data_IF_513358174548
#
_entry.id   IF_513358174548
#
_cell.length_a   1.000
_cell.length_b   1.000
_cell.length_c   1.000
_cell.angle_alpha   90.00
_cell.angle_beta   90.00
_cell.angle_gamma   90.00
#
_symmetry.space_group_name_H-M   'P 1'
#
loop_
_entity.id
_entity.type
_entity.pdbx_description
1 polymer ?
#
# COMPACT_ATOMS: atom_id res chain seq x y z
N UNK A 1 106.11 -0.82 -38.62
CA UNK A 1 104.90 -0.58 -38.85
C UNK A 1 104.27 -1.79 -38.47
N UNK A 2 104.47 -2.97 -38.43
CA UNK A 2 104.00 -4.25 -37.91
C UNK A 2 104.27 -4.02 -36.61
N UNK A 3 105.26 -4.06 -36.25
CA UNK A 3 105.34 -3.95 -34.59
C UNK A 3 104.30 -2.90 -33.83
N UNK A 4 103.85 -1.88 -34.35
CA UNK A 4 103.19 -0.85 -34.03
C UNK A 4 101.96 -0.85 -34.12
N UNK A 5 101.97 -1.63 -35.24
CA UNK A 5 100.32 -1.92 -35.10
C UNK A 5 99.85 -3.67 -34.66
N UNK A 6 100.66 -3.85 -33.95
CA UNK A 6 100.32 -5.51 -32.94
C UNK A 6 101.00 -5.11 -31.52
N UNK A 7 101.36 -3.99 -31.29
CA UNK A 7 101.22 -3.13 -30.00
C UNK A 7 100.28 -2.81 -29.47
N UNK A 8 99.72 -1.66 -30.50
CA UNK A 8 98.08 -0.87 -30.47
C UNK A 8 97.08 -1.88 -30.07
N UNK A 9 97.39 -3.08 -30.89
CA UNK A 9 96.57 -4.03 -30.54
C UNK A 9 96.04 -4.68 -29.70
N UNK A 10 97.54 -4.87 -29.03
CA UNK A 10 97.38 -5.49 -27.40
C UNK A 10 97.35 -4.57 -26.25
N UNK A 11 97.22 -3.11 -26.83
CA UNK A 11 96.86 -2.50 -25.38
C UNK A 11 95.66 -2.09 -25.70
N UNK A 12 94.96 -2.32 -26.89
CA UNK A 12 93.39 -2.17 -27.26
C UNK A 12 92.77 -3.25 -26.72
N UNK A 13 93.30 -4.45 -26.52
CA UNK A 13 92.56 -5.61 -25.90
C UNK A 13 93.21 -5.24 -24.06
N UNK A 14 94.19 -4.80 -24.05
CA UNK A 14 94.21 -4.95 -22.54
C UNK A 14 93.49 -3.16 -21.92
N UNK A 15 92.75 -2.53 -22.68
CA UNK A 15 91.98 -1.47 -22.23
C UNK A 15 90.48 -1.44 -21.55
N UNK A 16 89.86 -2.64 -22.57
CA UNK A 16 88.92 -2.69 -22.01
C UNK A 16 88.68 -4.36 -21.72
N UNK A 17 88.75 -4.53 -20.58
CA UNK A 17 88.39 -5.63 -19.36
C UNK A 17 87.00 -6.06 -19.34
N UNK A 18 86.53 -7.80 -20.08
CA UNK A 18 85.62 -7.80 -19.77
C UNK A 18 84.40 -7.55 -18.54
N UNK A 19 85.51 -8.02 -17.16
CA UNK A 19 84.92 -7.52 -15.95
C UNK A 19 84.23 -6.02 -15.82
N UNK A 20 85.10 -5.21 -16.42
CA UNK A 20 84.55 -3.86 -16.57
C UNK A 20 82.83 -3.37 -17.59
N UNK A 21 83.35 -3.85 -18.30
CA UNK A 21 81.97 -4.01 -19.19
C UNK A 21 80.86 -4.80 -18.48
N UNK A 22 81.01 -5.79 -17.90
CA UNK A 22 79.88 -6.53 -17.09
C UNK A 22 79.76 -6.01 -15.88
N UNK A 23 80.24 -5.36 -15.36
CA UNK A 23 79.94 -4.73 -14.37
C UNK A 23 79.32 -3.28 -14.30
N UNK A 24 79.64 -2.66 -15.51
CA UNK A 24 78.89 -1.66 -15.69
C UNK A 24 77.50 -1.73 -16.65
N UNK A 25 77.41 -3.06 -17.26
CA UNK A 25 75.97 -3.59 -17.81
C UNK A 25 75.24 -3.75 -16.30
N UNK A 26 75.60 -4.68 -15.51
CA UNK A 26 74.89 -5.55 -14.08
C UNK A 26 74.55 -3.57 -13.05
N UNK A 27 75.38 -2.63 -13.48
CA UNK A 27 74.84 -1.48 -12.34
C UNK A 27 73.84 -0.70 -13.20
N UNK A 28 74.06 -0.61 -14.56
CA UNK A 28 72.86 -0.47 -15.78
C UNK A 28 71.94 -0.99 -15.06
N UNK A 29 71.58 -2.08 -15.76
CA UNK A 29 70.15 -2.69 -15.33
C UNK A 29 70.09 -2.84 -14.08
N UNK A 30 70.70 -3.00 -13.28
CA UNK A 30 70.53 -3.31 -11.35
C UNK A 30 69.16 -1.74 -11.28
N UNK A 31 69.89 -0.79 -11.53
CA UNK A 31 69.93 0.86 -11.79
C UNK A 31 68.43 1.44 -12.25
N UNK A 32 68.17 0.16 -13.28
CA UNK A 32 66.98 0.63 -14.17
C UNK A 32 65.69 -0.59 -13.42
N UNK A 33 66.05 -1.50 -13.26
CA UNK A 33 65.10 -2.19 -12.34
C UNK A 33 64.88 -1.93 -11.27
N UNK A 34 65.90 -1.57 -10.06
CA UNK A 34 65.15 -0.16 -9.39
C UNK A 34 64.00 0.85 -9.50
N UNK A 35 64.92 1.26 -10.47
CA UNK A 35 63.79 2.60 -11.30
C UNK A 35 62.51 2.40 -11.44
N UNK A 36 62.36 1.24 -12.32
CA UNK A 36 61.26 0.63 -12.48
C UNK A 36 60.24 0.15 -11.34
N UNK A 37 60.54 -0.48 -10.37
CA UNK A 37 59.92 -1.27 -9.26
C UNK A 37 59.31 0.19 -8.33
N UNK A 38 60.23 1.06 -7.90
CA UNK A 38 59.79 2.40 -7.60
C UNK A 38 59.14 2.73 -8.48
N UNK A 39 58.99 3.39 -9.71
CA UNK A 39 57.50 3.83 -10.49
C UNK A 39 56.35 2.73 -10.33
N UNK A 40 56.51 1.80 -10.35
CA UNK A 40 55.84 0.57 -10.15
C UNK A 40 55.06 0.89 -8.96
N UNK A 41 55.19 0.79 -7.93
CA UNK A 41 55.37 0.92 -6.63
C UNK A 41 54.47 2.12 -6.30
N UNK A 42 54.69 3.45 -6.93
CA UNK A 42 53.90 4.99 -6.78
C UNK A 42 52.91 4.84 -7.34
N UNK A 43 52.69 4.37 -8.74
CA UNK A 43 51.20 4.13 -9.89
C UNK A 43 50.21 3.07 -8.97
N UNK A 44 50.58 1.88 -8.36
CA UNK A 44 49.70 1.19 -6.93
C UNK A 44 49.41 2.30 -5.97
N UNK A 45 50.46 2.65 -5.17
CA UNK A 45 49.89 3.54 -4.23
C UNK A 45 48.59 4.77 -4.75
N UNK A 46 49.51 5.56 -5.88
CA UNK A 46 48.71 6.39 -6.37
C UNK A 46 46.88 5.83 -6.38
N UNK A 47 46.58 4.70 -7.50
CA UNK A 47 45.62 4.34 -7.84
C UNK A 47 44.85 3.46 -6.32
N UNK A 48 45.51 3.23 -5.34
CA UNK A 48 44.99 2.55 -4.35
C UNK A 48 44.13 3.74 -3.70
N UNK A 49 45.02 5.10 -3.31
CA UNK A 49 44.71 6.33 -2.87
C UNK A 49 43.30 6.81 -3.53
N UNK A 50 43.44 6.95 -4.90
CA UNK A 50 42.52 7.72 -5.67
C UNK A 50 41.23 6.27 -5.44
N UNK A 51 40.97 5.44 -5.10
CA UNK A 51 40.02 4.22 -4.86
C UNK A 51 39.47 4.72 -3.59
N UNK A 52 40.61 4.88 -2.37
CA UNK A 52 40.34 5.13 -1.09
C UNK A 52 39.32 6.18 -1.40
N UNK A 53 40.03 7.35 -1.28
CA UNK A 53 39.02 8.49 -1.48
C UNK A 53 37.65 8.50 -2.18
N UNK A 54 37.62 7.99 -3.26
CA UNK A 54 36.50 7.59 -4.25
C UNK A 54 35.19 6.49 -3.44
N UNK A 55 35.92 5.45 -2.75
CA UNK A 55 34.99 4.70 -1.79
C UNK A 55 34.26 4.94 -0.85
N UNK A 56 35.52 6.64 0.06
CA UNK A 56 34.96 6.89 1.21
C UNK A 56 33.98 7.92 0.63
N UNK A 57 33.81 8.55 0.04
CA UNK A 57 32.59 9.33 -0.84
C UNK A 57 31.55 8.89 -1.05
N UNK A 58 31.60 7.83 -1.57
CA UNK A 58 30.20 6.76 -1.84
C UNK A 58 30.13 6.26 -0.34
N UNK A 59 30.94 5.79 0.58
CA UNK A 59 30.14 5.27 2.23
C UNK A 59 29.16 6.54 2.79
N UNK A 60 30.12 7.85 2.24
CA UNK A 60 29.03 8.71 3.05
C UNK A 60 27.85 9.14 2.29
N UNK A 61 27.87 9.39 1.22
CA UNK A 61 26.54 9.36 0.56
C UNK A 61 25.30 8.52 0.80
N UNK A 62 26.20 7.18 1.31
CA UNK A 62 25.09 6.39 1.18
C UNK A 62 24.91 6.12 3.10
N UNK A 63 25.65 6.50 4.27
CA UNK A 63 25.23 7.02 5.26
C UNK A 63 24.05 7.73 5.70
N UNK A 64 24.08 9.36 4.34
CA UNK A 64 23.01 9.73 4.40
C UNK A 64 22.23 9.72 4.16
N UNK A 65 21.84 9.03 3.02
CA UNK A 65 20.89 8.34 2.23
C UNK A 65 20.08 7.45 3.25
N UNK A 66 20.39 6.75 4.14
CA UNK A 66 19.99 5.76 5.10
C UNK A 66 20.17 6.20 6.40
N UNK A 67 19.91 7.55 6.63
CA UNK A 67 19.30 8.13 7.52
C UNK A 67 18.56 9.10 7.11
N UNK A 68 18.32 9.81 5.76
CA UNK A 68 17.04 9.86 5.01
C UNK A 68 15.82 9.26 5.71
N UNK A 69 16.42 8.01 4.72
CA UNK A 69 14.81 6.95 4.53
C UNK A 69 14.93 6.26 6.04
N UNK A 70 15.64 5.95 7.01
CA UNK A 70 15.07 5.91 8.72
C UNK A 70 14.09 6.75 8.99
N UNK A 71 14.50 7.84 8.97
CA UNK A 71 13.51 9.39 9.23
C UNK A 71 12.19 9.37 8.43
N UNK A 72 12.42 9.11 7.36
CA UNK A 72 11.12 8.74 6.38
C UNK A 72 10.19 7.97 7.15
N UNK A 73 10.78 6.76 7.17
CA UNK A 73 9.99 5.72 7.70
C UNK A 73 9.63 5.66 9.13
N UNK A 74 10.08 6.32 10.08
CA UNK A 74 9.62 6.87 11.62
C UNK A 74 8.20 7.49 11.05
N UNK A 75 8.42 9.09 10.24
CA UNK A 75 7.40 9.79 9.89
C UNK A 75 6.00 8.70 9.42
N UNK A 76 6.72 7.80 8.59
CA UNK A 76 5.44 7.21 7.99
C UNK A 76 4.58 5.65 9.02
N UNK A 77 5.73 5.45 9.94
CA UNK A 77 4.97 4.92 10.91
C UNK A 77 4.03 5.32 11.80
N UNK A 78 4.74 7.18 12.61
CA UNK A 78 3.79 7.46 13.28
C UNK A 78 2.38 8.18 12.65
N UNK A 79 2.06 8.53 11.82
CA UNK A 79 1.19 8.74 10.29
C UNK A 79 0.17 7.73 10.38
N UNK A 80 0.75 6.62 10.40
CA UNK A 80 -0.16 5.18 10.63
C UNK A 80 -0.74 5.00 11.44
N UNK A 81 0.55 4.97 12.52
CA UNK A 81 -0.29 4.70 13.58
C UNK A 81 -1.14 5.91 14.25
N UNK A 82 -1.28 6.63 13.60
CA UNK A 82 -2.42 8.34 13.98
C UNK A 82 -4.13 7.57 12.87
N UNK A 83 -3.63 7.29 12.17
CA UNK A 83 -4.77 6.93 11.26
C UNK A 83 -5.45 6.10 12.16
N UNK A 84 -4.71 4.89 12.30
CA UNK A 84 -5.21 3.47 12.51
C UNK A 84 -6.32 4.11 13.67
N UNK A 85 -5.64 5.18 14.96
CA UNK A 85 -6.77 5.49 15.84
C UNK A 85 -8.12 5.69 15.28
N UNK A 86 -7.60 6.84 14.44
CA UNK A 86 -8.41 7.72 13.99
C UNK A 86 -9.68 6.51 13.09
N UNK A 87 -9.35 6.11 12.30
CA UNK A 87 -10.12 4.96 12.13
C UNK A 87 -11.38 4.33 12.57
N UNK A 88 -10.37 3.68 13.99
CA UNK A 88 -11.21 3.17 14.85
C UNK A 88 -12.33 3.33 15.66
N UNK A 89 -12.13 4.71 16.02
CA UNK A 89 -12.80 5.65 16.64
C UNK A 89 -13.82 6.19 15.27
N UNK A 90 -13.68 6.33 14.13
CA UNK A 90 -15.05 6.45 13.30
C UNK A 90 -15.78 5.22 13.34
N UNK A 91 -15.19 4.12 13.14
CA UNK A 91 -15.73 2.53 13.04
C UNK A 91 -16.60 2.53 14.05
N UNK A 92 -16.32 3.15 15.61
CA UNK A 92 -17.35 2.68 16.73
C UNK A 92 -17.99 3.75 16.77
N UNK A 93 -18.13 4.84 16.30
CA UNK A 93 -18.79 6.09 16.52
C UNK A 93 -19.91 5.76 15.31
N UNK A 94 -19.74 5.44 14.12
CA UNK A 94 -20.35 4.56 12.73
C UNK A 94 -21.62 4.00 13.65
N UNK A 95 -20.90 2.61 14.07
CA UNK A 95 -21.51 1.51 14.57
C UNK A 95 -22.92 2.15 16.05
N UNK A 96 -22.13 3.05 16.68
CA UNK A 96 -23.20 3.02 17.30
C UNK A 96 -24.37 3.86 16.67
N UNK A 97 -24.02 4.89 15.92
CA UNK A 97 -25.49 5.59 15.01
C UNK A 97 -26.32 4.73 14.57
N UNK A 98 -25.48 3.38 13.51
CA UNK A 98 -26.04 2.77 12.79
C UNK A 98 -27.57 1.67 13.94
N UNK A 99 -26.60 1.61 14.90
CA UNK A 99 -27.30 0.84 15.90
C UNK A 99 -28.87 1.71 16.34
N UNK A 100 -28.75 2.81 16.91
CA UNK A 100 -29.38 3.66 17.45
C UNK A 100 -30.35 4.35 16.18
N UNK A 101 -29.91 4.38 15.11
CA UNK A 101 -30.99 5.08 14.01
C UNK A 101 -31.53 3.35 13.57
N UNK A 102 -31.70 2.20 13.54
CA UNK A 102 -31.96 1.20 13.31
C UNK A 102 -32.87 1.11 14.87
N UNK A 103 -32.69 1.07 15.77
CA UNK A 103 -33.64 1.05 17.42
C UNK A 103 -34.56 2.74 16.70
N UNK A 104 -34.54 3.39 16.29
CA UNK A 104 -35.74 4.61 15.91
C UNK A 104 -36.16 4.13 15.02
N UNK A 105 -35.93 3.35 14.06
CA UNK A 105 -36.52 2.99 12.72
C UNK A 105 -37.89 2.31 12.77
N UNK A 106 -37.04 0.98 13.78
CA UNK A 106 -37.68 0.23 13.95
C UNK A 106 -39.25 0.58 15.37
N UNK A 107 -39.11 1.02 15.77
CA UNK A 107 -40.03 1.91 17.61
C UNK A 107 -40.53 2.60 16.12
N UNK A 108 -40.34 3.42 14.97
CA UNK A 108 -41.58 4.73 14.32
C UNK A 108 -42.14 3.48 13.68
N UNK A 109 -41.60 2.70 12.70
CA UNK A 109 -42.85 1.76 12.34
C UNK A 109 -43.67 0.88 13.24
N UNK A 110 -43.46 0.56 14.70
CA UNK A 110 -44.26 -0.07 15.58
C UNK A 110 -44.94 1.18 15.85
N UNK A 111 -44.68 2.24 15.86
CA UNK A 111 -45.40 3.45 16.34
C UNK A 111 -46.76 3.72 15.53
N UNK A 112 -46.13 3.60 14.01
CA UNK A 112 -46.81 4.33 13.10
C UNK A 112 -47.96 3.08 12.38
N UNK A 113 -47.53 1.84 12.78
CA UNK A 113 -48.74 1.11 12.69
C UNK A 113 -49.45 0.52 14.03
N UNK A 114 -49.72 1.14 15.15
CA UNK A 114 -50.11 0.60 16.48
C UNK A 114 -51.37 0.52 16.34
N UNK A 115 -51.86 1.11 15.65
CA UNK A 115 -53.63 0.86 15.51
C UNK A 115 -53.70 0.53 14.24
N UNK A 116 -53.03 -0.14 13.36
CA UNK A 116 -52.99 -0.60 12.12
C UNK A 116 -53.57 -2.56 12.21
N UNK A 117 -55.04 -2.83 12.17
CA UNK A 117 -55.39 -4.36 12.17
C UNK A 117 -55.11 -4.54 10.74
N UNK A 118 -54.71 -5.96 10.36
CA UNK A 118 -53.76 -6.47 9.53
C UNK A 118 -54.79 -8.04 9.41
N UNK A 119 -55.77 -7.74 8.54
CA UNK A 119 -56.97 -8.70 7.87
C UNK A 119 -56.38 -9.55 6.53
N UNK A 120 -56.32 -10.72 7.07
CA UNK A 120 -55.86 -11.79 6.19
C UNK A 120 -56.94 -12.36 5.05
N UNK A 121 -56.44 -13.26 4.17
CA UNK A 121 -57.69 -14.03 3.62
C UNK A 121 -58.56 -13.61 2.86
N UNK A 122 -58.67 -12.17 2.82
CA UNK A 122 -59.66 -11.44 2.04
C UNK A 122 -59.73 -11.97 0.73
N UNK A 123 -60.53 -12.53 -0.06
CA UNK A 123 -60.97 -12.52 -1.44
C UNK A 123 -60.74 -11.20 -2.18
N UNK A 124 -59.74 -11.34 -2.82
CA UNK A 124 -59.29 -10.21 -3.86
C UNK A 124 -59.82 -10.47 -5.50
N UNK A 125 -60.29 -9.31 -5.64
CA UNK A 125 -61.27 -8.50 -7.22
C UNK A 125 -59.89 -8.32 -8.08
N UNK A 126 -60.58 -8.57 -9.47
CA UNK A 126 -58.78 -7.65 -10.25
C UNK A 126 -59.26 -6.24 -10.26
N UNK A 127 -60.86 -6.55 -10.08
CA UNK A 127 -60.95 -4.31 -10.12
C UNK A 127 -61.33 -3.99 -8.94
N UNK A 128 -60.94 -4.07 -7.95
CA UNK A 128 -60.84 -4.40 -6.69
C UNK A 128 -61.02 -2.70 -6.28
N UNK A 129 -61.44 -1.64 -5.91
CA UNK A 129 -61.52 -0.18 -5.67
C UNK A 129 -61.48 -0.25 -3.50
N UNK A 130 -61.06 0.99 -3.66
CA UNK A 130 -60.49 1.08 -2.49
C UNK A 130 -62.20 0.95 -1.23
N UNK A 131 -63.30 1.46 -2.05
CA UNK A 131 -64.97 1.49 -1.13
C UNK A 131 -65.19 -0.13 -1.49
N UNK A 132 -64.54 -0.70 -2.30
CA UNK A 132 -65.45 -2.08 -2.63
C UNK A 132 -64.54 -3.23 -1.31
N UNK A 133 -63.20 -2.85 -0.95
CA UNK A 133 -62.71 -3.09 0.26
C UNK A 133 -62.54 -2.91 1.35
N UNK A 134 -63.28 -1.57 1.29
CA UNK A 134 -64.12 -1.29 2.84
C UNK A 134 -65.64 -1.93 3.25
N UNK A 135 -66.49 -1.62 1.98
CA UNK A 135 -67.44 -2.37 2.38
C UNK A 135 -67.18 -4.40 2.68
N UNK A 136 -66.10 -4.78 1.91
CA UNK A 136 -66.21 -5.93 2.35
C UNK A 136 -65.38 -6.56 3.62
N UNK A 137 -64.36 -5.83 4.68
CA UNK A 137 -63.86 -5.77 5.33
C UNK A 137 -65.38 -4.93 6.52
N UNK A 138 -66.11 -4.37 6.12
CA UNK A 138 -66.99 -3.38 7.25
C UNK A 138 -67.78 -4.66 7.50
N UNK A 139 -68.19 -5.51 6.39
CA UNK A 139 -69.28 -6.85 6.80
C UNK A 139 -69.09 -7.84 7.19
N UNK A 140 -67.43 -8.04 6.84
CA UNK A 140 -66.89 -9.44 7.58
C UNK A 140 -66.37 -9.02 9.16
N UNK A 141 -66.55 -7.93 9.84
CA UNK A 141 -66.50 -7.66 11.05
C UNK A 141 -66.90 -7.24 11.90
N UNK A 142 -68.67 -7.01 10.91
CA UNK A 142 -69.61 -7.29 11.39
C UNK A 142 -70.47 -8.25 11.54
N UNK A 143 -70.22 -8.83 10.58
CA UNK A 143 -70.92 -10.45 10.87
C UNK A 143 -70.03 -11.26 11.56
N UNK A 144 -68.86 -11.43 11.34
CA UNK A 144 -68.25 -12.72 12.19
C UNK A 144 -67.51 -12.11 13.70
N UNK A 145 -67.02 -10.60 13.65
CA UNK A 145 -66.28 -10.12 15.30
C UNK A 145 -67.75 -9.20 15.93
N UNK A 146 -68.63 -8.96 15.62
CA UNK A 146 -69.35 -8.01 16.24
C UNK A 146 -69.11 -6.56 15.79
N UNK A 147 -68.26 -6.14 15.33
CA UNK A 147 -68.22 -4.47 15.19
C UNK A 147 -68.89 -4.14 13.97
N UNK A 148 -69.38 -2.73 14.83
CA UNK A 148 -70.00 -1.87 13.81
C UNK A 148 -68.53 -0.93 13.19
N UNK A 149 -68.25 -0.76 12.11
CA UNK A 149 -67.03 0.08 11.80
C UNK A 149 -68.21 1.70 11.21
N UNK A 150 -67.83 2.29 11.94
CA UNK A 150 -68.36 4.07 10.50
C UNK A 150 -67.15 3.94 9.82
N UNK A 151 -67.68 5.15 9.24
CA UNK A 151 -66.71 5.28 7.38
C UNK A 151 -65.72 6.20 8.02
N UNK A 152 -65.94 7.13 9.31
CA UNK A 152 -65.17 8.26 10.48
C UNK A 152 -63.77 7.03 11.21
N UNK A 153 -64.29 6.00 11.61
CA UNK A 153 -63.49 5.02 11.83
C UNK A 153 -62.64 4.83 11.32
N UNK A 154 -62.33 4.82 10.11
CA UNK A 154 -61.35 4.31 8.94
C UNK A 154 -60.66 5.43 8.00
N UNK A 155 -59.71 5.47 9.05
CA UNK A 155 -58.70 6.37 8.42
C UNK A 155 -57.96 6.26 7.00
N UNK A 156 -57.78 5.05 6.77
CA UNK A 156 -57.06 4.16 5.42
C UNK A 156 -57.00 3.09 5.36
N UNK A 157 -57.42 2.55 4.35
CA UNK A 157 -57.87 0.87 4.04
C UNK A 157 -57.41 0.40 2.80
N UNK A 158 -56.62 -0.73 2.44
CA UNK A 158 -55.82 -0.27 1.61
C UNK A 158 -55.19 -2.05 1.57
N UNK A 159 -54.84 -2.79 0.26
CA UNK A 159 -54.12 -4.18 0.31
C UNK A 159 -52.18 -3.55 0.09
N UNK A 160 -51.34 -4.45 1.39
CA UNK A 160 -50.55 -4.74 1.12
C UNK A 160 -50.14 -5.24 0.32
N UNK A 161 -49.06 -4.43 -1.02
CA UNK A 161 -48.38 -5.32 -1.60
C UNK A 161 -47.28 -6.53 -1.03
N UNK A 162 -47.64 -7.46 -1.73
CA UNK A 162 -47.08 -8.70 -1.75
C UNK A 162 -47.02 -9.65 -3.18
N UNK A 163 -46.30 -10.74 -2.94
CA UNK A 163 -46.10 -11.40 -4.38
C UNK A 163 -47.23 -11.80 -4.87
N UNK A 164 -47.03 -11.56 -6.50
CA UNK A 164 -48.34 -11.77 -7.34
C UNK A 164 -48.69 -13.50 -7.03
N UNK A 165 -50.44 -13.85 -7.25
CA UNK A 165 -50.16 -15.17 -7.04
C UNK A 165 -51.20 -15.66 -6.02
N UNK A 166 -51.04 -14.82 -4.69
CA UNK A 166 -51.20 -14.84 -3.54
C UNK A 166 -52.48 -13.94 -3.22
N UNK A 167 -53.28 -14.33 -2.04
CA UNK A 167 -54.18 -13.23 -1.88
C UNK A 167 -53.62 -12.13 -0.85
N UNK A 168 -53.71 -10.78 -1.56
CA UNK A 168 -52.70 -9.85 -0.23
C UNK A 168 -53.45 -9.30 1.27
N UNK A 169 -53.00 -9.76 2.06
CA UNK A 169 -53.41 -8.88 3.17
C UNK A 169 -53.88 -7.27 2.99
N UNK A 170 -55.25 -7.16 3.82
CA UNK A 170 -55.49 -5.48 3.96
C UNK A 170 -54.81 -5.06 5.13
N UNK A 171 -54.59 -3.91 4.96
CA UNK A 171 -54.51 -2.79 6.10
C UNK A 171 -55.16 -1.90 6.48
N UNK A 172 -56.11 -1.81 7.87
CA UNK A 172 -57.07 -0.86 7.92
C UNK A 172 -56.75 -0.22 9.40
N UNK A 173 -56.30 1.45 9.07
CA UNK A 173 -55.38 2.69 9.77
C UNK A 173 -56.62 3.06 10.36
#
# INVERSE_FOLDING_TARGET
>A
MTDTITSLRDDLKGMLKKEEVEQLITNTVTTLMNKIMQNINDKIDQLVSEKLVEMQAKIESLDYDNKNLKDKIQILEDKTSTNDKSIHEQIEKTYELSKLAHMKANYNEQYSRKNNIKILNIQENREETEDSITKSVTSILKTHAGVDLLLTDIVAIHRIPTKRGQTRPVSLS
#
